data_IF_727897530611
#
_entry.id   IF_727897530611
#
_cell.length_a   1.000
_cell.length_b   1.000
_cell.length_c   1.000
_cell.angle_alpha   90.00
_cell.angle_beta   90.00
_cell.angle_gamma   90.00
#
_symmetry.space_group_name_H-M   'P 1'
#
loop_
_entity.id
_entity.type
_entity.pdbx_description
1 polymer ?
#
# COMPACT_ATOMS: atom_id res chain seq x y z
N UNK A 1 3.73 3.71 -27.09
CA UNK A 1 2.58 4.58 -26.27
C UNK A 1 3.43 3.93 -24.60
N UNK A 2 3.06 4.94 -23.70
CA UNK A 2 3.75 5.20 -22.60
C UNK A 2 2.36 5.28 -21.69
N UNK A 3 2.50 4.10 -20.53
CA UNK A 3 1.35 4.16 -19.72
C UNK A 3 1.92 4.81 -18.22
N UNK A 4 0.60 6.27 -18.17
CA UNK A 4 0.99 6.90 -16.80
C UNK A 4 0.68 5.86 -15.86
N UNK A 5 1.02 5.66 -14.62
CA UNK A 5 0.58 5.20 -13.60
C UNK A 5 0.77 5.89 -12.31
N UNK A 6 -0.18 5.93 -11.68
CA UNK A 6 -0.02 6.31 -10.09
C UNK A 6 0.14 5.51 -9.13
N UNK A 7 1.21 5.64 -7.76
CA UNK A 7 1.58 4.26 -6.82
C UNK A 7 1.28 5.38 -5.60
N UNK A 8 0.27 4.54 -4.95
CA UNK A 8 -0.22 5.02 -3.39
C UNK A 8 0.05 3.78 -2.68
N UNK A 9 0.76 4.46 -1.26
CA UNK A 9 1.82 3.65 -0.68
C UNK A 9 1.10 4.14 0.55
N UNK A 10 0.31 3.32 1.73
CA UNK A 10 0.12 3.65 3.19
C UNK A 10 1.00 2.77 3.66
N UNK A 11 1.49 3.60 4.58
CA UNK A 11 2.34 2.73 5.93
C UNK A 11 1.96 3.21 7.58
N UNK A 12 0.88 2.36 7.64
CA UNK A 12 0.87 1.77 8.95
C UNK A 12 1.34 1.30 9.60
N UNK A 13 1.40 1.80 11.31
CA UNK A 13 2.16 1.13 12.39
C UNK A 13 1.68 -1.03 12.41
N UNK A 14 0.18 -0.76 12.49
CA UNK A 14 -0.69 -2.09 12.10
C UNK A 14 -1.22 -2.68 10.63
N UNK A 15 -0.92 -2.08 9.34
CA UNK A 15 -1.22 -2.19 8.16
C UNK A 15 -0.43 -1.78 7.39
N UNK A 16 -0.22 -1.63 6.01
CA UNK A 16 0.66 -1.63 4.89
C UNK A 16 -0.57 -1.88 3.62
N UNK A 17 -1.10 -0.29 2.96
CA UNK A 17 -1.43 -0.83 1.67
C UNK A 17 -0.78 -0.12 0.52
N UNK A 18 -0.67 -0.78 -0.62
CA UNK A 18 -0.37 -0.28 -1.88
C UNK A 18 -1.43 -0.30 -2.81
N UNK A 19 -1.70 0.74 -3.68
CA UNK A 19 -2.60 0.67 -4.86
C UNK A 19 -1.70 1.27 -5.77
N UNK A 20 -2.21 0.85 -7.44
CA UNK A 20 -1.93 1.22 -8.75
C UNK A 20 -3.13 1.63 -9.17
N UNK A 21 -2.85 2.79 -9.89
CA UNK A 21 -4.07 3.84 -10.07
C UNK A 21 -3.88 4.29 -11.50
N UNK A 22 -4.57 3.86 -12.97
CA UNK A 22 -4.46 4.54 -14.10
C UNK A 22 -4.16 5.77 -14.01
N UNK A 23 -4.00 6.78 -15.11
CA UNK A 23 -3.94 8.14 -15.93
C UNK A 23 -5.42 8.95 -15.51
N UNK A 24 -6.30 8.25 -14.80
CA UNK A 24 -7.66 8.52 -14.74
C UNK A 24 -8.22 8.48 -13.33
N UNK A 25 -6.92 8.29 -12.08
CA UNK A 25 -7.14 7.65 -10.69
C UNK A 25 -8.34 6.36 -10.83
N UNK A 26 -8.55 5.92 -11.82
CA UNK A 26 -9.09 4.60 -11.21
C UNK A 26 -7.94 3.38 -11.01
N UNK A 27 -8.46 2.63 -10.13
CA UNK A 27 -7.76 1.40 -9.17
C UNK A 27 -7.38 0.43 -10.19
N UNK A 28 -6.14 0.13 -10.17
CA UNK A 28 -5.90 -1.00 -11.24
C UNK A 28 -5.77 -2.18 -10.21
N UNK A 29 -4.97 -1.91 -9.39
CA UNK A 29 -4.59 -3.03 -8.49
C UNK A 29 -4.60 -2.45 -6.86
N UNK A 30 -5.11 -3.00 -6.08
CA UNK A 30 -4.76 -2.94 -4.67
C UNK A 30 -4.21 -3.92 -3.42
N UNK A 31 -3.54 -3.83 -2.71
CA UNK A 31 -3.18 -5.15 -1.75
C UNK A 31 -2.32 -4.21 -0.63
N UNK A 32 -3.39 -4.91 0.46
CA UNK A 32 -3.60 -4.68 2.16
C UNK A 32 -2.39 -5.73 2.97
N UNK A 33 -1.55 -5.55 3.69
CA UNK A 33 -1.23 -6.58 4.49
C UNK A 33 -0.93 -5.94 5.82
N UNK A 34 -1.59 -7.24 6.48
CA UNK A 34 -1.24 -6.99 8.07
C UNK A 34 0.26 -6.60 8.58
N UNK A 35 0.67 -5.61 9.24
CA UNK A 35 2.65 -5.70 10.04
C UNK A 35 2.39 -6.69 11.28
N UNK A 36 3.56 -6.82 11.96
CA UNK A 36 3.50 -8.18 13.32
C UNK A 36 3.17 -7.32 14.48
N UNK A 37 2.35 -5.86 14.25
CA UNK A 37 2.33 -5.00 15.33
C UNK A 37 1.97 -5.78 16.71
N UNK A 38 0.69 -6.42 15.78
CA UNK A 38 0.09 -7.57 17.60
C UNK A 38 0.84 -8.19 18.16
N UNK A 39 2.30 -8.69 18.06
CA UNK A 39 3.57 -8.97 18.40
C UNK A 39 3.78 -8.55 19.38
N UNK A 40 3.87 -6.99 19.56
CA UNK A 40 4.59 -6.05 20.42
C UNK A 40 5.10 -5.01 19.78
N UNK A 41 6.17 -3.88 20.13
CA UNK A 41 6.81 -2.49 19.69
C UNK A 41 7.99 -2.95 19.01
N UNK A 42 8.59 -4.43 19.54
CA UNK A 42 9.96 -4.60 18.82
C UNK A 42 10.23 -5.05 17.61
N UNK A 43 8.62 -5.57 17.53
CA UNK A 43 8.06 -6.17 16.23
C UNK A 43 7.68 -5.19 14.72
N UNK A 44 7.53 -3.93 15.28
CA UNK A 44 7.22 -2.85 14.99
C UNK A 44 8.86 -1.57 14.22
N UNK A 45 9.23 -1.66 12.94
CA UNK A 45 10.07 -0.93 12.21
C UNK A 45 10.02 0.76 12.14
#
# INVERSE_FOLDING_TARGET
>A
MTSIYHIGIDLGGTKIEVAVLDSQNKILFRERLLTEAHLGNEHIF
#
